data_IF_654694839964
#
_entry.id   IF_654694839964
#
_cell.length_a   1.000
_cell.length_b   1.000
_cell.length_c   1.000
_cell.angle_alpha   90.00
_cell.angle_beta   90.00
_cell.angle_gamma   90.00
#
_symmetry.space_group_name_H-M   'P 1'
#
loop_
_entity.id
_entity.type
_entity.pdbx_description
1 polymer ?
#
# COMPACT_ATOMS: atom_id res chain seq x y z
N UNK A 1 3.39 -29.11 1.66
CA UNK A 1 3.80 -29.72 -0.17
C UNK A 1 2.86 -29.88 -0.93
N UNK A 2 1.68 -30.36 -0.73
CA UNK A 2 0.41 -30.59 -1.81
C UNK A 2 0.15 -29.25 -2.46
N UNK A 3 -0.14 -27.76 -1.31
CA UNK A 3 -0.52 -26.70 -1.87
C UNK A 3 0.16 -26.21 -2.66
N UNK A 4 1.31 -26.72 -2.64
CA UNK A 4 2.40 -25.93 -4.00
C UNK A 4 2.32 -26.71 -5.17
N UNK A 5 1.95 -28.03 -5.42
CA UNK A 5 1.97 -28.81 -5.93
C UNK A 5 0.53 -28.33 -7.18
N UNK A 6 -0.55 -28.41 -5.98
CA UNK A 6 -1.78 -27.69 -6.60
C UNK A 6 -2.02 -26.31 -7.56
N UNK A 7 -0.96 -25.30 -7.23
CA UNK A 7 -0.69 -24.49 -7.42
C UNK A 7 0.16 -24.25 -8.73
N UNK A 8 0.75 -25.12 -8.79
CA UNK A 8 1.51 -25.10 -9.81
C UNK A 8 1.14 -25.80 -10.99
N UNK A 9 -0.26 -26.41 -10.86
CA UNK A 9 -1.09 -26.79 -11.44
C UNK A 9 -2.26 -25.66 -11.93
N UNK A 10 -2.18 -24.81 -11.41
CA UNK A 10 -3.21 -23.59 -12.38
C UNK A 10 -2.86 -23.08 -13.77
N UNK A 11 -3.75 -23.34 -14.14
CA UNK A 11 -3.58 -22.73 -15.43
C UNK A 11 -3.46 -21.17 -15.50
N UNK A 12 -2.43 -20.34 -16.07
CA UNK A 12 -2.38 -18.49 -15.97
C UNK A 12 -2.97 -17.92 -16.89
N UNK A 13 -3.92 -17.18 -17.04
CA UNK A 13 -3.94 -16.36 -18.28
C UNK A 13 -3.31 -15.19 -18.10
N UNK A 14 -3.15 -14.48 -19.11
CA UNK A 14 -2.83 -13.61 -19.16
C UNK A 14 -3.56 -12.12 -19.14
N UNK A 15 -4.20 -11.39 -18.06
CA UNK A 15 -4.26 -10.00 -18.15
C UNK A 15 -3.70 -8.73 -17.95
N UNK A 16 -4.04 -7.76 -19.00
CA UNK A 16 -3.20 -6.24 -19.67
C UNK A 16 -4.57 -5.66 -19.36
N UNK A 17 -3.64 -4.40 -18.48
CA UNK A 17 -4.25 -3.53 -17.99
C UNK A 17 -3.85 -1.93 -18.57
N UNK A 18 -4.05 -1.19 -19.11
CA UNK A 18 -3.32 -0.33 -19.92
C UNK A 18 -3.11 1.38 -18.89
N UNK A 19 -2.20 1.68 -18.61
CA UNK A 19 -1.74 2.75 -18.08
C UNK A 19 -1.54 3.84 -19.00
N UNK A 20 -2.70 4.52 -18.70
CA UNK A 20 -2.81 6.13 -19.89
C UNK A 20 -1.78 7.03 -18.86
N UNK A 21 -1.06 7.69 -19.83
CA UNK A 21 -0.32 8.41 -19.37
C UNK A 21 0.85 8.67 -18.52
N UNK A 22 1.19 7.24 -18.45
CA UNK A 22 2.84 6.84 -17.74
C UNK A 22 3.47 6.83 -18.41
N UNK A 23 4.88 7.89 -18.29
CA UNK A 23 5.98 7.59 -18.79
C UNK A 23 6.94 6.46 -18.04
N UNK A 24 7.27 5.61 -18.54
CA UNK A 24 7.97 4.31 -18.37
C UNK A 24 8.78 4.19 -19.21
N UNK A 25 10.22 3.98 -19.01
CA UNK A 25 10.89 3.46 -20.29
C UNK A 25 11.42 1.82 -20.43
N UNK A 26 11.03 1.24 -21.59
CA UNK A 26 11.55 0.11 -21.15
C UNK A 26 10.66 -1.34 -20.89
N UNK A 27 11.30 -2.50 -20.59
CA UNK A 27 10.03 -3.21 -19.87
C UNK A 27 11.25 -3.25 -18.37
N UNK A 28 10.43 -3.85 -17.28
CA UNK A 28 10.49 -4.03 -15.94
C UNK A 28 9.67 -5.94 -15.69
N UNK A 29 10.36 -6.71 -15.32
CA UNK A 29 9.51 -7.38 -14.65
C UNK A 29 9.46 -6.83 -12.98
N UNK A 30 8.37 -6.90 -12.44
CA UNK A 30 8.04 -6.09 -10.97
C UNK A 30 8.06 -7.90 -10.05
N UNK A 31 7.17 -8.79 -10.64
CA UNK A 31 7.38 -10.39 -9.60
C UNK A 31 7.71 -11.23 -11.09
N UNK A 32 7.35 -12.57 -10.53
CA UNK A 32 7.08 -13.50 -11.83
C UNK A 32 6.24 -13.72 -12.28
N UNK A 33 4.74 -13.25 -12.04
CA UNK A 33 3.80 -12.89 -12.23
C UNK A 33 3.28 -11.28 -13.01
N UNK A 34 3.90 -10.68 -12.84
CA UNK A 34 3.71 -9.06 -13.09
C UNK A 34 4.82 -8.22 -13.54
N UNK A 35 4.47 -7.78 -14.72
CA UNK A 35 5.36 -6.82 -16.16
C UNK A 35 4.55 -5.49 -16.35
N UNK A 36 6.03 -4.49 -16.44
CA UNK A 36 5.45 -3.57 -17.22
C UNK A 36 5.77 -3.42 -18.62
N UNK A 37 5.64 -2.76 -19.26
CA UNK A 37 5.86 -2.24 -20.45
C UNK A 37 5.72 -0.97 -21.26
N UNK A 38 6.67 -0.11 -21.31
CA UNK A 38 6.52 1.19 -21.61
C UNK A 38 6.15 1.24 -23.66
N UNK A 39 5.90 2.38 -23.72
CA UNK A 39 5.83 2.54 -25.60
C UNK A 39 7.19 1.80 -26.09
N UNK A 40 6.52 1.21 -27.06
CA UNK A 40 7.52 0.50 -28.53
C UNK A 40 8.03 -0.52 -27.67
N UNK A 41 7.65 -1.23 -26.71
CA UNK A 41 7.64 -3.15 -26.37
C UNK A 41 6.37 -3.58 -26.62
N UNK A 42 6.20 -3.01 -27.43
CA UNK A 42 4.89 -4.02 -27.83
C UNK A 42 5.08 -5.29 -28.28
N UNK A 43 6.17 -5.82 -29.22
CA UNK A 43 6.90 -7.01 -29.45
C UNK A 43 7.23 -7.98 -28.62
N UNK A 44 7.68 -7.20 -27.39
CA UNK A 44 8.46 -7.93 -25.92
C UNK A 44 7.39 -8.60 -25.31
N UNK A 45 6.10 -7.81 -24.97
CA UNK A 45 5.01 -7.84 -24.56
C UNK A 45 4.71 -9.33 -25.33
N UNK A 46 4.32 -9.05 -26.39
CA UNK A 46 3.49 -10.46 -27.10
C UNK A 46 4.85 -11.54 -27.32
N UNK A 47 5.62 -11.16 -27.24
CA UNK A 47 6.87 -13.12 -27.20
C UNK A 47 6.59 -13.43 -25.64
N UNK A 48 6.20 -12.21 -24.76
CA UNK A 48 5.77 -12.49 -23.26
C UNK A 48 4.41 -13.67 -23.41
N UNK A 49 3.79 -13.48 -23.82
CA UNK A 49 2.45 -14.23 -23.95
C UNK A 49 2.74 -15.20 -24.47
N UNK A 50 3.04 -15.19 -25.34
CA UNK A 50 3.44 -16.84 -26.01
C UNK A 50 4.38 -17.70 -25.40
N UNK A 51 5.14 -16.93 -24.55
CA UNK A 51 6.39 -17.73 -24.01
C UNK A 51 5.47 -18.54 -22.75
N UNK A 52 4.74 -17.59 -22.22
CA UNK A 52 4.07 -18.12 -21.00
C UNK A 52 2.94 -19.04 -21.06
N UNK A 53 2.32 -18.24 -21.68
CA UNK A 53 0.28 -18.85 -21.59
C UNK A 53 0.48 -19.46 -23.35
N UNK A 54 1.60 -19.92 -23.31
CA UNK A 54 1.49 -20.42 -25.38
C UNK A 54 0.09 -19.94 -26.29
N UNK A 55 -0.13 -18.67 -26.16
CA UNK A 55 -0.62 -17.75 -27.08
C UNK A 55 -0.10 -16.70 -27.77
N UNK A 56 -0.76 -17.51 -29.00
CA UNK A 56 -0.15 -16.15 -30.91
C UNK A 56 -1.19 -15.24 -30.65
N UNK A 57 -0.47 -14.35 -30.30
CA UNK A 57 -1.49 -13.27 -30.78
C UNK A 57 -0.46 -12.35 -31.63
N UNK A 58 -1.16 -12.11 -33.36
CA UNK A 58 -0.75 -11.39 -34.15
C UNK A 58 -0.49 -9.35 -33.74
N UNK A 59 0.21 -8.60 -34.18
CA UNK A 59 0.23 -7.05 -34.15
C UNK A 59 -0.92 -6.82 -35.15
N UNK A 60 -1.38 -7.71 -35.98
CA UNK A 60 -2.52 -6.89 -37.10
C UNK A 60 -3.95 -7.47 -36.39
N UNK A 61 -3.80 -7.91 -35.35
CA UNK A 61 -4.99 -7.96 -34.33
C UNK A 61 -5.64 -6.46 -33.59
N UNK A 62 -4.50 -5.83 -33.54
CA UNK A 62 -4.56 -4.07 -32.96
C UNK A 62 -5.03 -3.50 -34.57
N UNK A 63 -5.24 -3.41 -35.38
CA UNK A 63 -5.06 -2.88 -36.23
C UNK A 63 -6.64 -2.79 -37.01
N UNK A 64 -7.07 -3.98 -36.17
CA UNK A 64 -8.83 -4.17 -36.91
C UNK A 64 -9.61 -2.69 -36.02
N UNK A 65 -10.63 -2.75 -36.12
CA UNK A 65 -11.48 -1.48 -36.14
C UNK A 65 -11.83 -1.30 -34.73
N UNK A 66 -12.30 -2.33 -34.31
CA UNK A 66 -13.28 -2.97 -32.90
C UNK A 66 -12.13 -2.87 -31.90
N UNK A 67 -11.04 -3.12 -32.27
CA UNK A 67 -9.82 -3.07 -31.15
C UNK A 67 -9.15 -1.98 -30.99
N UNK A 68 -8.83 -1.24 -32.29
CA UNK A 68 -8.07 0.26 -32.20
C UNK A 68 -8.24 1.10 -31.33
N UNK A 69 -9.03 1.05 -31.41
CA UNK A 69 -9.80 2.10 -29.90
C UNK A 69 -9.73 1.71 -28.39
N UNK A 70 -9.63 0.68 -28.55
CA UNK A 70 -9.94 -0.05 -26.97
C UNK A 70 -7.82 -0.19 -26.12
N UNK A 71 -8.22 0.00 -25.10
CA UNK A 71 -6.92 0.34 -23.96
C UNK A 71 -5.73 -0.37 -24.85
N UNK A 72 -6.00 -1.67 -25.24
CA UNK A 72 -4.39 -2.38 -25.54
C UNK A 72 -4.21 -2.30 -27.30
N UNK A 73 -5.33 -1.69 -28.02
CA UNK A 73 -5.18 -0.99 -28.80
C UNK A 73 -4.71 0.05 -29.35
N UNK A 74 -5.02 1.31 -28.28
CA UNK A 74 -4.15 2.20 -28.04
C UNK A 74 -2.63 2.52 -27.32
N UNK A 75 -2.59 1.02 -26.84
CA UNK A 75 -0.90 0.41 -26.27
C UNK A 75 -0.25 0.23 -27.92
N UNK A 76 -0.44 0.16 -29.20
CA UNK A 76 0.19 -0.49 -29.85
C UNK A 76 0.25 0.57 -31.16
N UNK A 77 -0.56 1.63 -30.70
CA UNK A 77 -1.21 2.28 -31.86
C UNK A 77 -0.69 3.91 -31.40
N UNK A 78 -0.79 4.26 -29.95
CA UNK A 78 0.27 5.88 -29.34
C UNK A 78 1.60 5.21 -28.94
N UNK A 79 2.15 6.41 -28.54
CA UNK A 79 3.70 6.21 -28.13
C UNK A 79 3.92 6.45 -26.99
N UNK A 80 2.86 6.55 -26.07
CA UNK A 80 2.90 7.63 -24.51
C UNK A 80 1.60 6.74 -23.16
N UNK A 81 1.56 5.14 -23.56
CA UNK A 81 0.98 4.45 -23.21
C UNK A 81 1.94 3.21 -22.66
N UNK A 82 2.30 3.00 -21.08
CA UNK A 82 2.39 1.61 -20.46
C UNK A 82 1.67 0.62 -20.28
N UNK A 83 1.90 -0.47 -20.15
CA UNK A 83 1.02 -1.81 -19.93
C UNK A 83 1.65 -2.55 -18.45
N UNK A 84 0.51 -2.88 -18.22
CA UNK A 84 0.71 -3.86 -17.17
C UNK A 84 0.51 -5.46 -17.77
N UNK A 85 1.35 -6.62 -17.60
CA UNK A 85 0.80 -7.89 -17.58
C UNK A 85 0.98 -8.59 -16.73
N UNK A 86 -0.13 -9.35 -16.50
CA UNK A 86 -0.42 -9.93 -15.35
C UNK A 86 -1.00 -11.25 -15.37
N UNK A 87 -0.18 -12.53 -14.94
CA UNK A 87 -0.78 -13.82 -15.26
C UNK A 87 -1.22 -14.56 -13.70
N UNK A 88 -2.79 -14.77 -14.06
CA UNK A 88 -3.15 -14.79 -12.90
C UNK A 88 -4.16 -16.07 -13.08
N UNK A 89 -4.85 -17.05 -12.29
CA UNK A 89 -5.98 -17.96 -12.77
C UNK A 89 -7.02 -17.50 -12.21
N UNK A 90 -7.53 -16.31 -11.57
CA UNK A 90 -8.72 -15.78 -12.33
C UNK A 90 -8.81 -13.89 -12.43
N UNK A 91 -9.33 -13.37 -13.23
CA UNK A 91 -9.62 -12.06 -13.03
C UNK A 91 -9.43 -11.91 -11.61
N UNK A 92 -10.06 -11.89 -10.25
CA UNK A 92 -10.00 -11.59 -9.10
C UNK A 92 -8.65 -11.62 -8.52
N UNK A 93 -7.70 -12.37 -8.95
CA UNK A 93 -6.48 -12.63 -8.61
C UNK A 93 -5.68 -11.39 -9.26
N UNK A 94 -6.15 -11.06 -10.53
CA UNK A 94 -5.14 -10.41 -11.24
C UNK A 94 -5.94 -9.03 -10.40
N UNK A 95 -6.79 -8.46 -9.99
CA UNK A 95 -7.19 -7.04 -9.61
C UNK A 95 -6.71 -7.32 -8.18
N UNK A 96 -6.13 -8.23 -7.57
CA UNK A 96 -5.60 -8.16 -6.09
C UNK A 96 -4.07 -8.07 -6.22
N UNK A 97 -3.56 -8.82 -7.39
CA UNK A 97 -1.91 -8.20 -8.32
C UNK A 97 -1.95 -6.47 -8.56
N UNK A 98 -3.20 -5.68 -9.31
CA UNK A 98 -3.01 -4.86 -9.63
C UNK A 98 -3.19 -3.73 -8.09
N UNK A 99 -4.05 -4.30 -7.69
CA UNK A 99 -3.98 -3.30 -5.96
C UNK A 99 -2.88 -3.08 -5.28
N UNK A 100 -1.81 -4.05 -5.50
CA UNK A 100 -0.45 -4.04 -4.75
C UNK A 100 0.19 -3.12 -5.67
N UNK A 101 0.03 -3.55 -6.47
CA UNK A 101 0.86 -2.36 -7.47
C UNK A 101 0.90 -1.30 -7.50
N UNK A 102 -0.31 -0.99 -7.32
CA UNK A 102 -1.22 0.88 -7.19
C UNK A 102 -0.64 1.64 -5.80
N UNK A 103 -0.64 0.27 -5.14
CA UNK A 103 -0.56 0.67 -3.11
C UNK A 103 1.29 0.86 -3.43
N UNK A 104 1.74 0.58 -4.05
CA UNK A 104 3.38 0.48 -3.93
C UNK A 104 3.76 1.38 -4.90
N UNK A 105 3.08 1.81 -6.16
CA UNK A 105 3.48 2.88 -6.53
C UNK A 105 3.18 4.33 -6.24
N UNK A 106 1.91 4.45 -5.36
CA UNK A 106 0.96 5.32 -4.54
C UNK A 106 2.27 5.86 -3.31
N UNK A 107 2.65 4.89 -2.68
CA UNK A 107 3.85 5.31 -1.92
C UNK A 107 5.63 5.43 -2.58
N UNK A 108 5.72 5.03 -4.14
CA UNK A 108 6.62 5.43 -4.62
C UNK A 108 7.09 6.46 -5.52
N UNK A 109 5.91 6.80 -5.95
CA UNK A 109 5.88 7.98 -6.99
C UNK A 109 5.89 9.54 -6.25
N UNK A 110 6.78 10.17 -7.02
CA UNK A 110 6.57 11.91 -6.25
C UNK A 110 5.16 12.29 -6.66
N UNK A 111 4.30 12.77 -5.58
CA UNK A 111 3.35 13.95 -5.37
C UNK A 111 1.95 12.68 -6.29
N UNK A 112 1.98 11.43 -5.36
CA UNK A 112 0.81 10.39 -6.00
C UNK A 112 -0.73 11.34 -5.95
N UNK A 113 -0.55 12.54 -5.29
CA UNK A 113 -2.13 13.31 -5.11
C UNK A 113 -2.30 14.66 -5.98
N UNK A 114 -0.87 15.21 -6.44
CA UNK A 114 -1.19 16.03 -7.41
C UNK A 114 -1.83 15.55 -8.67
N UNK A 115 -2.86 16.13 -9.17
CA UNK A 115 -3.23 15.90 -10.43
C UNK A 115 -4.46 15.13 -11.17
N UNK A 116 -5.44 14.70 -10.00
CA UNK A 116 -6.34 13.69 -10.37
C UNK A 116 -7.52 14.59 -10.83
N UNK A 117 -8.02 14.12 -12.33
CA UNK A 117 -8.96 14.66 -12.59
C UNK A 117 -9.29 13.91 -14.14
N UNK A 118 -8.81 12.94 -14.42
CA UNK A 118 -9.23 12.04 -15.81
C UNK A 118 -9.95 10.59 -15.67
N UNK A 119 -10.91 10.18 -16.17
CA UNK A 119 -11.55 9.49 -15.93
C UNK A 119 -10.54 7.85 -15.93
N UNK A 120 -11.31 7.61 -14.69
CA UNK A 120 -10.69 5.71 -14.95
C UNK A 120 -10.56 5.23 -15.22
N UNK A 121 -9.47 3.81 -16.31
CA UNK A 121 -9.87 3.31 -17.27
C UNK A 121 -10.37 2.05 -16.09
N UNK A 122 -11.31 2.01 -16.24
CA UNK A 122 -11.87 0.34 -15.51
C UNK A 122 -11.43 -0.74 -16.51
N UNK A 123 -11.14 -1.05 -17.57
CA UNK A 123 -10.97 -2.39 -18.46
C UNK A 123 -10.07 -3.01 -17.91
N UNK A 124 -10.05 -4.61 -17.63
CA UNK A 124 -9.08 -5.03 -18.15
C UNK A 124 -9.20 -6.11 -19.19
N UNK A 125 -7.94 -6.13 -20.08
CA UNK A 125 -8.42 -7.13 -21.03
C UNK A 125 -7.79 -9.02 -20.86
N UNK A 126 -8.13 -9.85 -21.45
CA UNK A 126 -7.34 -10.53 -21.21
C UNK A 126 -7.35 -11.66 -22.26
N UNK A 127 -6.56 -12.75 -22.74
CA UNK A 127 -6.52 -14.05 -23.47
C UNK A 127 -6.80 -15.57 -23.20
N UNK A 128 -7.58 -15.58 -24.08
CA UNK A 128 -8.25 -17.14 -23.59
C UNK A 128 -7.68 -18.13 -25.18
N UNK A 129 -7.05 -19.01 -25.38
CA UNK A 129 -7.04 -20.14 -26.39
C UNK A 129 -8.24 -19.42 -27.54
N UNK A 130 -8.01 -19.32 -28.64
CA UNK A 130 -8.65 -18.67 -29.95
C UNK A 130 -9.70 -17.32 -29.21
N UNK A 131 -9.34 -16.37 -28.20
CA UNK A 131 -10.60 -15.71 -27.70
C UNK A 131 -9.94 -14.62 -26.86
N UNK A 132 -10.57 -13.12 -27.20
CA UNK A 132 -10.07 -12.22 -26.45
C UNK A 132 -11.15 -11.69 -25.59
N UNK A 133 -10.90 -10.93 -24.24
CA UNK A 133 -12.08 -10.79 -23.46
C UNK A 133 -11.74 -9.45 -22.78
N UNK A 134 -12.67 -8.77 -23.15
CA UNK A 134 -12.86 -7.21 -21.52
C UNK A 134 -13.69 -6.71 -20.92
N UNK A 135 -13.28 -6.86 -19.57
CA UNK A 135 -14.64 -6.80 -18.61
C UNK A 135 -13.88 -5.35 -17.85
N UNK A 136 -14.88 -4.92 -17.24
CA UNK A 136 -15.15 -3.94 -16.25
C UNK A 136 -14.88 -4.64 -14.72
N UNK A 137 -14.04 -3.72 -14.14
CA UNK A 137 -13.28 -4.19 -12.75
C UNK A 137 -13.80 -3.09 -12.00
N UNK A 138 -14.09 -3.06 -10.47
CA UNK A 138 -14.20 -2.32 -9.83
C UNK A 138 -13.10 -1.77 -8.61
N UNK A 139 -12.01 -0.88 -9.51
CA UNK A 139 -10.77 -0.80 -8.54
C UNK A 139 -10.73 0.73 -8.63
N UNK A 140 -10.63 1.16 -7.54
CA UNK A 140 -10.21 2.81 -7.87
C UNK A 140 -8.64 3.17 -8.02
N UNK A 141 -8.76 2.87 -8.95
CA UNK A 141 -7.03 2.90 -9.45
C UNK A 141 -7.15 4.92 -9.87
N UNK A 142 -5.67 5.34 -9.73
CA UNK A 142 -5.54 6.48 -9.75
C UNK A 142 -5.75 7.04 -11.10
N UNK A 143 -6.64 8.10 -11.39
CA UNK A 143 -6.53 8.81 -12.59
C UNK A 143 -5.43 9.60 -12.97
N UNK A 144 -3.99 9.04 -13.71
CA UNK A 144 -2.84 9.95 -13.59
C UNK A 144 -2.94 10.87 -15.01
N UNK A 145 -2.87 11.62 -14.23
CA UNK A 145 -2.67 12.80 -15.93
C UNK A 145 -1.01 13.02 -16.37
N UNK A 146 -0.25 12.82 -15.45
CA UNK A 146 1.04 12.38 -15.78
C UNK A 146 1.90 11.62 -14.79
N UNK A 147 2.52 10.04 -14.83
CA UNK A 147 3.18 9.41 -13.72
C UNK A 147 4.79 8.90 -14.23
N UNK A 148 5.54 9.48 -13.56
CA UNK A 148 6.58 9.12 -14.08
C UNK A 148 7.53 8.00 -13.31
N UNK A 149 7.66 6.39 -13.97
CA UNK A 149 8.25 5.88 -13.60
C UNK A 149 10.09 5.36 -13.46
N UNK A 150 10.43 6.38 -13.00
CA UNK A 150 12.12 6.00 -13.08
C UNK A 150 12.64 4.99 -12.03
N UNK A 151 13.96 5.19 -12.37
CA UNK A 151 14.83 3.93 -12.05
C UNK A 151 14.45 3.41 -9.96
N UNK A 152 14.46 4.59 -9.87
CA UNK A 152 14.44 5.10 -8.33
C UNK A 152 12.87 4.63 -7.54
N UNK A 153 11.80 5.06 -8.57
CA UNK A 153 10.70 4.21 -8.01
C UNK A 153 10.63 2.40 -8.42
N UNK A 154 11.14 2.70 -9.96
CA UNK A 154 11.72 0.86 -10.05
C UNK A 154 12.20 0.30 -8.64
N UNK A 155 13.52 0.84 -8.47
CA UNK A 155 14.41 0.05 -7.73
C UNK A 155 13.28 -0.66 -5.92
N UNK A 156 12.25 1.24 -5.59
CA UNK A 156 11.37 0.93 -4.46
C UNK A 156 10.31 -0.32 -4.22
N UNK A 157 9.80 0.14 -5.64
CA UNK A 157 8.44 -1.25 -5.99
C UNK A 157 9.18 -2.29 -6.44
N UNK A 158 10.11 -2.55 -6.37
CA UNK A 158 10.79 -4.35 -6.80
C UNK A 158 10.90 -5.02 -5.39
N UNK A 159 11.44 -3.74 -4.26
CA UNK A 159 11.49 -4.01 -3.29
C UNK A 159 10.62 -4.78 -2.17
N UNK A 160 9.46 -3.27 -2.57
CA UNK A 160 8.38 -3.25 -1.80
C UNK A 160 7.08 -5.20 -2.56
N UNK A 161 7.27 -4.82 -3.80
CA UNK A 161 6.48 -5.85 -4.15
C UNK A 161 7.21 -7.54 -3.76
N UNK A 162 8.68 -7.80 -3.75
CA UNK A 162 9.60 -8.77 -3.47
C UNK A 162 8.91 -9.27 -1.66
N UNK A 163 7.95 -8.60 -1.04
CA UNK A 163 8.07 -8.80 0.44
C UNK A 163 7.45 -9.84 0.96
N UNK A 164 7.03 -10.58 1.29
CA UNK A 164 6.78 -11.78 1.69
C UNK A 164 5.61 -11.68 3.12
N UNK A 165 5.30 -10.38 3.29
CA UNK A 165 4.62 -10.11 4.51
C UNK A 165 3.40 -9.53 4.10
N UNK A 166 2.55 -10.94 4.39
CA UNK A 166 0.92 -10.07 3.74
C UNK A 166 0.79 -8.85 4.74
N UNK A 167 0.81 -8.60 5.45
CA UNK A 167 0.62 -7.23 6.43
C UNK A 167 0.90 -6.01 5.86
N UNK A 168 1.93 -5.87 5.41
CA UNK A 168 2.43 -4.56 4.13
C UNK A 168 1.86 -5.63 3.09
N UNK A 169 1.46 -6.55 2.21
CA UNK A 169 0.70 -6.68 0.92
C UNK A 169 -0.95 -6.00 1.45
N UNK A 170 -1.28 -6.36 2.47
CA UNK A 170 -2.96 -6.26 2.57
C UNK A 170 -2.67 -4.24 2.70
N UNK A 171 -2.05 -3.89 3.54
CA UNK A 171 -1.96 -2.27 3.36
C UNK A 171 -1.77 -1.66 2.13
N UNK A 172 -0.97 -2.49 1.31
CA UNK A 172 -0.67 -1.96 -0.20
C UNK A 172 -2.06 -1.45 -1.10
N UNK A 173 -2.81 -2.97 -0.77
CA UNK A 173 -4.57 -2.34 -0.72
C UNK A 173 -5.11 -1.55 -0.80
N UNK A 174 -5.09 -1.35 0.80
CA UNK A 174 -5.46 -0.29 0.98
C UNK A 174 -5.08 1.10 0.87
N UNK A 175 -3.71 1.05 0.46
CA UNK A 175 -3.42 2.45 -0.07
C UNK A 175 -3.55 2.69 -1.24
N UNK A 176 -4.03 1.68 -2.58
CA UNK A 176 -4.22 1.81 -3.54
C UNK A 176 -6.00 2.51 -3.16
N UNK A 177 -6.90 1.75 -2.92
CA UNK A 177 -8.32 2.48 -2.79
C UNK A 177 -7.92 3.46 -2.08
N UNK A 178 -7.14 4.24 -1.40
CA UNK A 178 -7.10 5.42 -0.86
C UNK A 178 -6.33 6.34 -2.14
N UNK A 179 -5.77 5.98 -2.88
CA UNK A 179 -5.58 6.80 -4.14
C UNK A 179 -6.37 7.52 -4.94
N UNK A 180 -7.31 8.35 -4.73
CA UNK A 180 -8.49 8.76 -5.01
C UNK A 180 -8.46 10.60 -5.00
N UNK A 181 -10.03 10.66 -5.08
CA UNK A 181 -9.78 12.46 -4.44
C UNK A 181 -10.49 12.94 -3.72
N UNK A 182 -11.57 11.80 -3.16
CA UNK A 182 -11.98 11.67 -1.86
C UNK A 182 -10.64 12.05 -0.79
N UNK A 183 -10.85 13.48 -0.09
CA UNK A 183 -9.74 13.26 0.81
C UNK A 183 -9.91 12.50 2.62
N UNK A 184 -11.44 12.52 2.75
CA UNK A 184 -12.32 11.33 3.90
C UNK A 184 -11.83 9.89 3.48
N UNK A 185 -12.44 9.26 2.21
CA UNK A 185 -12.02 8.10 1.80
C UNK A 185 -10.31 7.75 1.88
N UNK A 186 -9.28 8.82 1.56
CA UNK A 186 -8.02 8.54 1.62
C UNK A 186 -7.51 8.58 2.86
N UNK A 187 -7.70 9.66 3.63
CA UNK A 187 -7.63 9.65 5.62
C UNK A 187 -8.18 8.17 6.02
N UNK A 188 -9.21 7.89 5.43
CA UNK A 188 -9.70 6.36 5.96
C UNK A 188 -8.72 5.37 5.83
N UNK A 189 -8.85 4.97 4.63
CA UNK A 189 -7.73 4.24 4.29
C UNK A 189 -6.53 3.91 4.19
N UNK A 190 -5.81 5.08 4.46
CA UNK A 190 -4.39 5.16 5.12
C UNK A 190 -4.38 4.84 6.65
N UNK A 191 -5.60 5.27 7.50
CA UNK A 191 -5.39 4.72 8.16
C UNK A 191 -5.81 3.05 8.75
N UNK A 192 -6.68 2.29 7.34
CA UNK A 192 -7.01 0.72 7.55
C UNK A 192 -5.68 0.14 7.01
N UNK A 193 -3.94 0.95 6.84
CA UNK A 193 -3.56 0.57 6.14
C UNK A 193 -2.27 0.22 7.51
N UNK A 194 -2.38 1.35 8.29
CA UNK A 194 -1.59 1.48 9.36
C UNK A 194 -1.94 0.59 10.20
N UNK A 195 -3.56 0.17 10.52
CA UNK A 195 -4.03 -0.68 10.93
C UNK A 195 -3.64 -2.49 10.71
N UNK A 196 -3.76 -2.62 9.51
CA UNK A 196 -3.16 -4.06 8.62
C UNK A 196 -2.11 -3.69 8.86
N UNK A 197 -1.05 -3.20 8.83
CA UNK A 197 0.21 -3.52 9.93
C UNK A 197 1.00 -3.54 10.70
N UNK A 198 0.29 -2.78 11.68
CA UNK A 198 0.39 -2.94 13.53
C UNK A 198 -0.47 -3.09 14.27
N UNK A 199 -1.52 -3.27 13.35
CA UNK A 199 -2.93 -3.46 14.32
C UNK A 199 -2.96 -4.91 15.22
N UNK A 200 -3.01 -4.77 16.45
CA UNK A 200 -3.43 -5.95 17.34
C UNK A 200 -4.51 -5.56 18.12
N UNK A 201 -5.11 -6.92 18.55
CA UNK A 201 -6.80 -7.54 19.59
C UNK A 201 -6.39 -6.78 20.84
N UNK A 202 -4.90 -6.86 20.94
CA UNK A 202 -4.34 -6.33 23.11
C UNK A 202 -4.14 -4.69 23.26
N UNK A 203 -4.30 -3.66 22.28
CA UNK A 203 -3.71 -2.70 22.13
C UNK A 203 -3.71 -1.86 21.12
N UNK A 204 -4.37 -1.72 20.71
CA UNK A 204 -4.28 -1.39 19.13
C UNK A 204 -3.33 -0.02 18.74
N UNK A 205 -4.17 1.42 19.82
CA UNK A 205 -3.20 2.65 19.62
C UNK A 205 -2.03 2.80 19.54
N UNK A 206 -1.88 2.10 21.03
CA UNK A 206 -0.37 1.62 21.33
C UNK A 206 0.96 1.04 20.39
N UNK A 207 -0.04 0.25 19.64
CA UNK A 207 0.98 -0.89 18.76
C UNK A 207 0.91 0.04 17.52
N UNK A 208 0.09 0.74 17.00
CA UNK A 208 0.41 1.42 15.74
C UNK A 208 1.40 3.11 16.15
N UNK A 209 0.65 3.89 16.96
CA UNK A 209 1.93 4.13 17.45
C UNK A 209 3.43 4.25 17.75
N UNK A 210 3.13 3.02 18.66
CA UNK A 210 4.86 2.32 18.30
C UNK A 210 5.39 1.86 17.36
N UNK A 211 4.56 1.42 16.60
CA UNK A 211 5.23 0.85 15.35
C UNK A 211 5.51 2.06 14.32
N UNK A 212 4.76 2.62 14.13
CA UNK A 212 4.78 4.27 13.01
C UNK A 212 6.20 4.93 13.97
N UNK A 213 6.24 5.02 14.92
CA UNK A 213 7.69 5.75 15.74
C UNK A 213 8.96 4.59 15.48
N UNK A 214 8.91 3.65 15.64
CA UNK A 214 9.69 3.08 14.89
C UNK A 214 10.54 2.98 13.54
N UNK A 215 9.44 2.60 12.73
CA UNK A 215 9.46 2.85 11.34
C UNK A 215 9.72 3.97 10.50
N UNK A 216 9.31 4.91 10.71
CA UNK A 216 8.93 6.38 10.54
C UNK A 216 9.88 7.17 11.32
N UNK A 217 10.84 6.68 12.12
CA UNK A 217 11.74 7.64 12.83
C UNK A 217 12.38 9.07 12.36
N UNK A 218 12.86 8.22 10.89
CA UNK A 218 13.68 9.83 9.81
C UNK A 218 12.25 10.98 10.04
N UNK A 219 11.53 10.98 10.62
CA UNK A 219 9.89 12.02 10.20
C UNK A 219 10.43 12.77 11.95
N UNK A 220 10.50 14.14 11.59
CA UNK A 220 10.75 14.80 12.72
C UNK A 220 9.18 15.03 13.48
N UNK A 221 9.23 14.41 14.69
CA UNK A 221 8.30 14.77 15.82
C UNK A 221 6.88 14.08 15.42
N UNK A 222 7.60 12.78 14.67
CA UNK A 222 6.51 11.69 14.61
C UNK A 222 5.64 11.06 15.29
N UNK A 223 6.07 11.34 16.57
CA UNK A 223 5.03 10.69 17.77
C UNK A 223 4.01 11.80 18.09
N UNK A 224 4.42 13.22 18.40
CA UNK A 224 3.11 13.62 18.27
C UNK A 224 2.35 14.11 17.06
N UNK A 225 2.69 14.10 16.09
CA UNK A 225 1.93 14.13 14.67
C UNK A 225 0.91 12.64 15.10
N UNK A 226 1.65 11.78 14.87
CA UNK A 226 0.76 10.20 14.82
C UNK A 226 -0.66 10.07 16.55
N UNK A 227 0.23 10.45 17.25
CA UNK A 227 -0.61 10.69 18.45
C UNK A 227 -1.85 11.64 18.15
N UNK A 228 -2.09 12.91 17.49
CA UNK A 228 -2.94 13.95 17.31
C UNK A 228 -3.92 13.30 16.13
N UNK A 229 -2.89 13.07 15.04
CA UNK A 229 -3.87 12.19 13.67
C UNK A 229 -4.52 11.17 14.27
N UNK A 230 -4.46 10.40 15.08
CA UNK A 230 -4.73 9.20 15.84
C UNK A 230 -6.54 9.48 16.04
N UNK A 231 -5.89 10.44 17.19
CA UNK A 231 -7.70 11.21 17.90
C UNK A 231 -8.42 11.41 16.90
N UNK A 232 -7.80 12.54 15.77
CA UNK A 232 -8.62 13.02 14.41
C UNK A 232 -9.87 11.84 14.09
N UNK A 233 -8.91 10.72 13.97
CA UNK A 233 -9.29 9.31 13.50
C UNK A 233 -10.03 8.90 14.14
N UNK A 234 -10.46 9.16 15.58
CA UNK A 234 -11.63 8.43 16.31
C UNK A 234 -12.85 8.99 16.53
N UNK A 235 -12.17 10.59 16.46
CA UNK A 235 -13.47 11.50 16.34
C UNK A 235 -14.15 11.58 15.27
N UNK A 236 -13.29 11.09 14.32
CA UNK A 236 -13.79 11.13 12.60
C UNK A 236 -14.72 9.73 12.78
N UNK A 237 -14.73 8.74 13.33
CA UNK A 237 -14.74 7.75 12.88
C UNK A 237 -16.15 7.19 13.63
N UNK A 238 -16.55 7.93 15.09
CA UNK A 238 -17.13 7.81 15.45
C UNK A 238 -18.43 8.70 15.53
N UNK A 239 -18.10 9.31 14.30
CA UNK A 239 -19.39 10.89 13.84
C UNK A 239 -19.37 12.25 15.14
N UNK A 240 -18.38 11.88 15.62
CA UNK A 240 -17.87 13.73 16.29
C UNK A 240 -17.55 14.62 15.28
N UNK A 241 -17.20 14.43 14.61
CA UNK A 241 -17.05 15.13 13.34
C UNK A 241 -16.87 14.70 12.30
N UNK A 242 -17.56 15.28 11.33
CA UNK A 242 -18.06 15.34 9.54
C UNK A 242 -16.74 15.26 8.58
N UNK A 243 -15.75 16.46 9.53
CA UNK A 243 -14.50 17.09 8.45
C UNK A 243 -13.59 16.84 9.41
N UNK A 244 -12.29 16.88 9.29
CA UNK A 244 -11.04 17.06 9.67
C UNK A 244 -10.72 18.29 10.63
N UNK A 245 -10.96 19.44 9.29
CA UNK A 245 -10.93 20.69 9.60
C UNK A 245 -11.53 21.55 10.73
N UNK A 246 -12.69 20.94 11.20
CA UNK A 246 -14.15 21.26 12.08
C UNK A 246 -13.36 20.86 13.42
N UNK A 247 -12.16 20.08 13.51
CA UNK A 247 -11.49 20.06 15.25
C UNK A 247 -10.90 20.58 15.59
N UNK A 248 -10.43 21.22 17.15
CA UNK A 248 -9.29 22.34 17.38
C UNK A 248 -8.34 21.08 17.49
N UNK A 249 -7.74 19.99 17.68
CA UNK A 249 -6.92 19.22 17.24
C UNK A 249 -6.04 19.44 15.84
N UNK A 250 -6.70 19.59 14.80
CA UNK A 250 -7.02 19.79 12.89
C UNK A 250 -5.50 21.27 13.54
N UNK A 251 -6.71 21.99 13.85
CA UNK A 251 -5.96 23.49 13.87
C UNK A 251 -4.39 23.24 14.57
N UNK A 252 -4.64 23.06 16.16
CA UNK A 252 -3.47 22.95 16.86
C UNK A 252 -2.43 21.95 15.93
N UNK A 253 -2.82 20.81 14.93
CA UNK A 253 -1.39 19.58 14.54
C UNK A 253 -0.97 21.02 13.03
N UNK A 254 -1.61 22.11 12.32
CA UNK A 254 -1.36 22.41 11.89
C UNK A 254 -0.41 24.18 11.96
N UNK A 255 -0.71 24.33 13.10
CA UNK A 255 -0.16 25.19 14.51
C UNK A 255 1.33 25.00 14.81
N UNK A 256 1.25 23.67 14.87
CA UNK A 256 2.48 23.02 15.79
C UNK A 256 3.59 22.46 14.71
N UNK A 257 3.24 21.81 13.97
CA UNK A 257 3.89 20.83 12.72
C UNK A 257 3.51 21.74 10.87
N UNK A 258 3.20 22.93 10.83
CA UNK A 258 3.19 23.60 9.74
C UNK A 258 2.76 22.91 8.71
N UNK A 259 2.00 22.11 8.97
CA UNK A 259 1.36 20.89 7.51
C UNK A 259 -0.06 20.19 7.77
N UNK A 260 -0.63 19.59 7.10
CA UNK A 260 -1.66 19.01 6.68
C UNK A 260 -2.08 17.82 7.46
N UNK A 261 -2.93 17.28 8.11
CA UNK A 261 -2.39 15.84 9.03
C UNK A 261 -3.01 15.05 8.17
N UNK A 262 -3.55 14.89 7.13
CA UNK A 262 -3.64 14.26 5.91
C UNK A 262 -2.43 13.50 5.30
N UNK A 263 -1.82 15.10 4.92
CA UNK A 263 -0.53 14.88 3.62
C UNK A 263 0.39 14.14 4.97
N UNK A 264 0.45 14.34 6.25
CA UNK A 264 1.57 14.10 6.92
C UNK A 264 0.98 12.82 7.81
N UNK A 265 0.18 12.34 7.55
CA UNK A 265 -0.32 11.02 7.92
C UNK A 265 0.11 9.50 6.59
N UNK A 266 0.14 10.63 5.11
CA UNK A 266 0.53 9.82 4.06
C UNK A 266 2.27 9.67 3.81
N UNK A 267 2.96 10.34 4.79
CA UNK A 267 4.06 10.90 4.64
C UNK A 267 4.71 9.86 5.83
N UNK A 268 4.39 9.31 6.68
CA UNK A 268 4.32 8.41 7.84
C UNK A 268 4.07 7.49 7.49
N UNK A 269 2.82 7.33 6.32
CA UNK A 269 2.86 5.45 5.61
C UNK A 269 4.11 5.19 5.02
N UNK A 270 4.18 6.15 3.83
CA UNK A 270 4.84 6.07 2.88
C UNK A 270 6.48 5.13 3.40
N UNK A 271 6.76 5.99 4.59
CA UNK A 271 8.01 5.52 5.76
C UNK A 271 7.69 4.50 6.34
N UNK A 272 6.68 4.00 6.86
CA UNK A 272 6.18 3.07 7.42
C UNK A 272 6.73 1.42 6.18
N UNK A 273 5.69 1.54 5.46
CA UNK A 273 5.82 0.85 3.59
C UNK A 273 7.05 0.23 3.60
N UNK A 274 8.29 1.18 3.57
CA UNK A 274 9.34 1.09 2.98
C UNK A 274 10.43 0.54 3.99
N UNK A 275 10.48 0.90 5.40
CA UNK A 275 10.86 0.17 6.50
C UNK A 275 10.27 -1.10 7.11
N UNK A 276 8.99 -1.55 7.38
CA UNK A 276 8.38 -2.10 8.05
C UNK A 276 8.97 -2.94 8.47
N UNK A 277 9.41 -3.35 9.79
CA UNK A 277 9.98 -4.36 10.56
C UNK A 277 9.15 -5.24 11.51
N UNK A 278 7.28 -5.67 11.36
CA UNK A 278 6.85 -6.30 11.75
C UNK A 278 5.88 -5.37 12.80
N UNK A 279 5.33 -6.71 13.47
CA UNK A 279 4.17 -6.27 14.39
C UNK A 279 5.04 -5.28 15.48
N UNK A 280 4.34 -4.36 16.38
CA UNK A 280 5.24 -3.37 17.50
C UNK A 280 4.65 -4.51 18.18
N UNK A 281 5.44 -5.16 19.22
CA UNK A 281 5.00 -5.01 20.50
C UNK A 281 5.04 -4.31 21.43
N UNK A 282 4.07 -4.06 22.03
CA UNK A 282 4.80 -2.57 23.36
C UNK A 282 5.45 -3.42 24.21
N UNK A 283 6.77 -2.92 24.96
CA UNK A 283 7.39 -3.82 26.12
C UNK A 283 6.58 -4.26 27.01
N UNK A 284 6.07 -5.62 27.44
CA UNK A 284 5.31 -5.83 28.42
C UNK A 284 5.39 -4.93 29.44
N UNK A 285 4.75 -4.34 30.03
CA UNK A 285 4.84 -2.78 30.63
C UNK A 285 5.69 -3.72 32.09
N UNK A 286 6.77 -3.10 31.83
CA UNK A 286 7.72 -3.01 33.71
C UNK A 286 6.81 -3.20 34.63
N UNK A 287 6.31 -3.75 35.27
CA UNK A 287 5.23 -4.14 36.21
C UNK A 287 5.88 -3.19 37.23
N UNK A 288 5.32 -2.30 38.07
CA UNK A 288 5.75 -1.62 39.12
C UNK A 288 6.67 -2.27 40.19
N UNK A 289 6.38 -3.65 39.91
CA UNK A 289 7.05 -4.83 40.78
C UNK A 289 8.44 -4.79 40.14
N UNK A 290 9.26 -4.10 41.11
CA UNK A 290 10.61 -4.79 41.09
C UNK A 290 10.76 -5.72 42.52
N UNK A 291 10.40 -7.32 42.15
CA UNK A 291 11.22 -8.09 43.40
C UNK A 291 12.68 -7.43 43.61
N UNK A 292 13.23 -6.98 44.14
CA UNK A 292 14.29 -6.77 45.03
C UNK A 292 14.83 -7.60 46.07
N UNK A 293 15.80 -8.67 45.70
CA UNK A 293 16.13 -9.57 46.68
C UNK A 293 16.82 -8.78 47.85
N UNK A 294 15.90 -8.78 49.15
CA UNK A 294 17.21 -8.07 50.21
C UNK A 294 17.74 -9.13 50.51
N UNK A 295 19.20 -8.74 50.96
CA UNK A 295 20.11 -9.84 51.98
C UNK A 295 19.03 -10.11 53.23
N UNK A 296 18.93 -11.26 53.61
CA UNK A 296 18.75 -12.27 55.02
C UNK A 296 18.82 -10.58 55.85
N UNK A 297 20.12 -10.48 56.08
CA UNK A 297 20.74 -9.74 57.36
C UNK A 297 19.67 -7.96 57.19
N UNK A 298 19.27 -7.93 55.98
CA UNK A 298 18.01 -6.53 56.02
C UNK A 298 17.00 -6.51 55.83
N UNK A 299 16.97 -7.50 55.89
CA UNK A 299 15.14 -7.77 55.58
C UNK A 299 13.93 -7.38 56.69
N UNK A 300 14.83 -7.01 57.86
CA UNK A 300 13.59 -6.59 59.36
C UNK A 300 13.71 -4.85 59.19
N UNK A 301 14.45 -4.59 58.51
CA UNK A 301 15.24 -2.80 58.59
C UNK A 301 14.19 -2.64 56.91
N UNK A 302 14.46 -3.43 56.19
CA UNK A 302 13.16 -2.86 54.76
C UNK A 302 12.16 -2.95 55.37
N UNK A 303 11.76 -4.06 55.91
CA UNK A 303 10.21 -4.39 56.45
C UNK A 303 9.73 -3.27 57.31
N UNK A 304 10.49 -2.81 58.66
CA UNK A 304 9.96 -1.33 59.42
C UNK A 304 10.10 -0.46 58.26
N UNK A 305 10.93 -0.15 57.24
CA UNK A 305 10.88 1.22 56.59
C UNK A 305 9.50 0.98 56.02
N UNK A 306 8.96 0.22 55.25
CA UNK A 306 7.88 -0.07 54.22
C UNK A 306 6.54 0.09 55.36
N UNK A 307 6.50 -0.27 56.61
CA UNK A 307 5.81 -0.24 57.75
C UNK A 307 5.61 1.37 58.49
N UNK A 308 6.45 1.77 58.51
CA UNK A 308 6.74 3.09 58.57
C UNK A 308 6.11 4.30 57.58
N UNK A 309 6.78 4.03 56.26
CA UNK A 309 5.93 4.98 54.87
C UNK A 309 4.37 4.23 54.81
N UNK A 310 3.86 3.62 55.43
CA UNK A 310 2.43 3.10 55.41
C UNK A 310 1.67 3.14 56.28
N UNK A 311 2.39 3.51 57.60
CA UNK A 311 1.64 4.53 58.98
C UNK A 311 1.41 5.78 59.01
N UNK A 312 2.13 6.44 58.03
CA UNK A 312 1.92 7.89 57.15
C UNK A 312 2.50 8.53 58.65
N UNK A 313 3.90 8.31 59.38
CA UNK A 313 4.87 9.04 60.21
C UNK A 313 5.71 9.39 59.49
#
# INVERSE_FOLDING_TARGET
>A
MFGYYMTSQMKLYPYIYNLGCVRFDGQLKLQDNLYLYGPGQGTALLCNIKSKAGIDVYESFFDEKDIRDEPIGRYFNHSYSTVVLIYAPSQQDAVEMLNLLFGGLCVTVNNPFAINSCDVNNKVESFSEGAYHISNFRVNIPSLLTLSIDGLVCEQLVKILSRSDKRVLSALSFIAHGWGNDRRERFLNQFIALDAMYGNNTGNKTSIIGGVCRDAISILDVRSKIEIIYELRCRFVHGDISTLSAHVKYLKFVDCHGADPVESLFEILKECVLNYQGVYEAPKEYSNSRTMNVPVELAEDVKKMIESFKSGK
#
